data_IF_333628586081
#
_entry.id   IF_333628586081
#
_cell.length_a   1.000
_cell.length_b   1.000
_cell.length_c   1.000
_cell.angle_alpha   90.00
_cell.angle_beta   90.00
_cell.angle_gamma   90.00
#
_symmetry.space_group_name_H-M   'P 1'
#
loop_
_entity.id
_entity.type
_entity.pdbx_description
1 polymer ?
#
# COMPACT_ATOMS: atom_id res chain seq x y z
N UNK A 1 -6.59 -15.86 -13.65
CA UNK A 1 -6.31 -17.21 -12.39
C UNK A 1 -6.86 -17.93 -12.45
N UNK A 2 -7.01 -19.04 -12.68
CA UNK A 2 -7.66 -20.49 -13.41
C UNK A 2 -8.06 -20.82 -11.96
N UNK A 3 -7.38 -20.70 -10.70
CA UNK A 3 -8.26 -21.39 -9.50
C UNK A 3 -8.19 -20.04 -7.96
N UNK A 4 -8.90 -19.42 -7.55
CA UNK A 4 -9.08 -18.08 -7.03
C UNK A 4 -8.67 -18.50 -5.67
N UNK A 5 -9.37 -19.54 -5.64
CA UNK A 5 -9.90 -20.15 -4.07
C UNK A 5 -8.31 -20.93 -3.86
N UNK A 6 -7.53 -21.22 -4.50
CA UNK A 6 -6.36 -22.00 -3.91
C UNK A 6 -4.96 -20.97 -4.21
N UNK A 7 -5.08 -20.20 -5.62
CA UNK A 7 -4.11 -19.27 -5.68
C UNK A 7 -3.96 -17.99 -4.72
N UNK A 8 -5.03 -17.71 -4.45
CA UNK A 8 -5.28 -16.65 -3.12
C UNK A 8 -4.66 -16.56 -1.70
N UNK A 9 -4.39 -17.76 -1.34
CA UNK A 9 -4.75 -17.93 0.11
C UNK A 9 -2.84 -18.22 0.05
N UNK A 10 -2.38 -18.80 -1.27
CA UNK A 10 -0.72 -18.72 -1.23
C UNK A 10 -0.15 -17.62 -1.83
N UNK A 11 -0.53 -16.76 -2.73
CA UNK A 11 -0.37 -15.41 -2.27
C UNK A 11 -0.10 -14.33 -1.40
N UNK A 12 -1.22 -14.39 -0.43
CA UNK A 12 -1.21 -13.75 0.79
C UNK A 12 -0.27 -14.41 1.70
N UNK A 13 0.23 -15.71 1.99
CA UNK A 13 1.02 -15.95 2.58
C UNK A 13 2.31 -16.01 1.96
N UNK A 14 2.74 -16.05 0.83
CA UNK A 14 3.81 -15.48 0.32
C UNK A 14 4.11 -14.28 0.57
N UNK A 15 3.40 -12.62 0.40
CA UNK A 15 3.76 -11.79 1.03
C UNK A 15 4.33 -11.81 2.36
N UNK A 16 3.76 -12.53 3.60
CA UNK A 16 4.14 -12.37 4.90
C UNK A 16 5.32 -12.49 4.72
N UNK A 17 5.77 -13.86 4.22
CA UNK A 17 7.20 -14.33 4.13
C UNK A 17 8.02 -13.27 2.77
N UNK A 18 7.82 -12.58 2.31
CA UNK A 18 8.40 -11.74 1.47
C UNK A 18 8.74 -10.52 2.34
N UNK A 19 7.63 -9.87 3.29
CA UNK A 19 7.82 -8.63 3.85
C UNK A 19 8.76 -9.27 5.26
N UNK A 20 9.01 -10.27 6.06
CA UNK A 20 9.85 -10.97 6.94
C UNK A 20 10.89 -10.92 6.49
N UNK A 21 11.37 -11.28 5.64
CA UNK A 21 12.45 -11.67 4.59
C UNK A 21 13.57 -10.39 3.81
N UNK A 22 12.54 -9.80 3.21
CA UNK A 22 13.31 -8.95 2.24
C UNK A 22 13.11 -7.29 3.56
N UNK A 23 11.83 -6.87 3.95
CA UNK A 23 11.89 -5.85 4.54
C UNK A 23 12.52 -5.66 5.95
N UNK A 24 12.10 -6.77 7.02
CA UNK A 24 13.11 -6.52 8.46
C UNK A 24 14.04 -7.35 8.42
N UNK A 25 14.66 -8.15 6.95
CA UNK A 25 16.12 -8.11 7.12
C UNK A 25 16.79 -7.03 6.74
N UNK A 26 16.68 -6.43 5.67
CA UNK A 26 17.30 -5.16 5.28
C UNK A 26 17.09 -4.04 5.83
N UNK A 27 16.40 -4.25 7.20
CA UNK A 27 16.42 -2.79 7.95
C UNK A 27 17.31 -3.32 9.17
N UNK A 28 17.34 -4.80 9.38
CA UNK A 28 18.21 -5.13 9.99
C UNK A 28 19.53 -4.99 9.87
N UNK A 29 19.99 -5.13 8.88
CA UNK A 29 21.45 -5.11 7.81
C UNK A 29 21.92 -3.84 8.01
N UNK A 30 20.50 -2.60 7.76
CA UNK A 30 20.62 -1.08 7.68
C UNK A 30 21.14 -0.80 8.98
N UNK A 31 20.71 -1.42 10.10
CA UNK A 31 20.78 -0.46 11.32
C UNK A 31 22.40 -1.40 11.70
N UNK A 32 22.50 -2.52 11.48
CA UNK A 32 23.80 -2.76 12.15
C UNK A 32 24.98 -2.77 11.56
N UNK A 33 24.94 -1.54 9.84
CA UNK A 33 26.40 -1.31 9.13
C UNK A 33 25.89 0.63 9.45
N UNK A 34 24.80 1.00 9.84
CA UNK A 34 24.62 2.34 9.75
C UNK A 34 24.21 2.63 11.33
N UNK A 35 24.82 3.77 12.17
CA UNK A 35 24.50 4.13 13.09
C UNK A 35 23.15 5.12 13.30
N UNK A 36 22.17 4.75 13.84
CA UNK A 36 20.90 5.75 13.79
C UNK A 36 20.93 7.29 13.77
N UNK A 37 22.16 7.84 14.56
CA UNK A 37 22.46 9.26 14.50
C UNK A 37 23.16 9.59 13.05
N UNK A 38 23.27 8.55 12.41
CA UNK A 38 23.70 9.28 10.44
C UNK A 38 22.68 9.05 9.86
N UNK A 39 21.58 9.08 9.90
CA UNK A 39 20.25 9.17 9.31
C UNK A 39 20.19 10.54 8.92
N UNK A 40 20.22 10.82 7.53
CA UNK A 40 20.07 11.77 6.91
C UNK A 40 18.79 12.06 6.55
N UNK A 41 17.04 13.44 7.08
CA UNK A 41 16.33 12.90 6.49
C UNK A 41 16.60 13.58 4.82
N UNK A 42 15.87 13.00 4.05
CA UNK A 42 15.85 13.57 2.59
C UNK A 42 16.89 12.49 2.18
N UNK A 43 17.57 11.57 2.29
CA UNK A 43 18.63 10.39 1.42
C UNK A 43 18.94 9.44 2.27
N UNK A 44 18.30 8.85 1.02
CA UNK A 44 18.17 7.08 1.31
C UNK A 44 19.56 6.53 2.04
N UNK A 45 18.94 5.61 3.28
CA UNK A 45 20.33 5.25 3.70
C UNK A 45 21.17 4.06 2.99
N UNK A 46 20.54 3.43 2.04
CA UNK A 46 21.34 2.70 1.29
C UNK A 46 22.51 3.23 0.40
N UNK A 47 21.96 4.86 -0.06
CA UNK A 47 23.05 5.65 -0.90
C UNK A 47 24.29 5.76 0.44
N UNK A 48 23.99 6.19 1.16
CA UNK A 48 24.64 6.20 2.50
C UNK A 48 26.19 5.50 2.61
N UNK A 49 25.23 3.87 3.12
CA UNK A 49 25.83 2.99 3.07
C UNK A 49 26.89 2.58 1.83
N UNK A 50 26.59 2.78 0.60
CA UNK A 50 27.13 1.98 -0.92
C UNK A 50 28.48 3.50 -0.79
N UNK A 51 27.91 4.83 -0.41
CA UNK A 51 29.21 6.08 -0.59
C UNK A 51 30.23 5.40 0.66
N UNK A 52 30.09 5.22 1.61
CA UNK A 52 31.12 4.94 2.44
C UNK A 52 31.88 3.30 2.20
N UNK A 53 31.12 2.86 1.57
CA UNK A 53 32.15 1.59 0.73
C UNK A 53 32.98 1.97 -0.09
N UNK A 54 32.95 3.10 -0.66
CA UNK A 54 34.04 3.28 -1.86
C UNK A 54 33.40 3.17 -3.37
N UNK A 55 32.23 2.90 -3.48
CA UNK A 55 31.37 2.69 -4.51
C UNK A 55 30.26 3.67 -4.72
N UNK A 56 30.61 5.09 -5.05
CA UNK A 56 29.47 6.16 -5.48
C UNK A 56 28.62 6.03 -6.85
N UNK A 57 29.33 4.81 -7.23
CA UNK A 57 28.19 4.93 -8.54
C UNK A 57 26.96 3.64 -8.71
N UNK A 58 27.09 2.76 -7.39
CA UNK A 58 26.67 2.06 -6.93
C UNK A 58 25.21 2.78 -6.27
N UNK A 59 25.37 4.38 -5.73
CA UNK A 59 24.56 5.27 -5.11
C UNK A 59 23.50 5.70 -6.47
N UNK A 60 23.93 6.22 -7.84
CA UNK A 60 23.15 6.06 -8.94
C UNK A 60 22.57 5.02 -9.62
N UNK A 61 22.83 3.60 -9.41
CA UNK A 61 22.35 2.76 -9.38
C UNK A 61 20.76 2.34 -8.61
N UNK A 62 20.89 2.94 -7.46
CA UNK A 62 20.22 2.51 -5.92
C UNK A 62 19.36 3.73 -6.80
N UNK A 63 19.33 4.74 -6.96
CA UNK A 63 18.62 5.89 -6.65
C UNK A 63 17.52 5.55 -8.54
N UNK A 64 18.15 5.10 -9.61
CA UNK A 64 17.31 4.78 -10.43
C UNK A 64 16.61 3.29 -10.38
N UNK A 65 17.55 2.36 -9.47
CA UNK A 65 15.95 1.64 -8.93
C UNK A 65 15.08 2.40 -8.30
N UNK A 66 15.41 2.82 -7.22
CA UNK A 66 14.33 3.51 -6.76
C UNK A 66 13.14 4.66 -7.48
N UNK A 67 13.60 5.28 -8.32
CA UNK A 67 12.87 5.90 -9.79
C UNK A 67 11.99 5.15 -10.45
N UNK A 68 12.59 3.61 -10.75
CA UNK A 68 11.75 2.87 -11.59
C UNK A 68 10.62 1.99 -10.43
N UNK A 69 10.86 1.84 -9.20
CA UNK A 69 10.06 1.31 -8.04
C UNK A 69 8.98 2.38 -7.72
N UNK A 70 9.20 3.31 -7.58
CA UNK A 70 8.34 4.09 -7.71
C UNK A 70 7.71 4.45 -8.69
N UNK A 71 7.98 5.11 -10.12
CA UNK A 71 6.51 4.82 -11.22
C UNK A 71 6.02 3.16 -10.97
N UNK A 72 6.22 2.44 -11.34
CA UNK A 72 5.89 1.16 -11.11
C UNK A 72 4.68 1.47 -9.81
N UNK A 73 4.98 1.79 -8.77
CA UNK A 73 4.03 1.92 -7.69
C UNK A 73 3.03 2.84 -7.94
N UNK A 74 3.50 4.03 -8.41
CA UNK A 74 2.65 5.07 -8.99
C UNK A 74 1.38 4.52 -10.16
N UNK A 75 1.89 3.58 -10.97
CA UNK A 75 1.05 2.93 -12.22
C UNK A 75 0.14 2.05 -11.58
N UNK A 76 0.58 0.82 -10.37
CA UNK A 76 -0.49 0.50 -9.82
C UNK A 76 -1.57 1.07 -8.93
N UNK A 77 -0.66 2.14 -8.00
CA UNK A 77 -1.93 2.61 -7.45
C UNK A 77 -3.32 3.76 -7.59
N UNK A 78 -2.37 4.20 -8.93
CA UNK A 78 -3.52 4.14 -10.20
C UNK A 78 -4.58 3.97 -11.06
N UNK A 79 -4.56 2.33 -11.23
CA UNK A 79 -5.14 1.69 -11.37
C UNK A 79 -5.99 1.14 -10.91
N UNK A 80 -5.32 0.57 -9.67
CA UNK A 80 -6.19 0.15 -8.20
C UNK A 80 -7.10 1.12 -7.96
N UNK A 81 -6.75 2.38 -7.47
CA UNK A 81 -7.88 3.55 -7.63
C UNK A 81 -8.99 3.95 -8.62
N UNK A 82 -8.75 3.41 -9.92
CA UNK A 82 -9.46 3.70 -11.11
C UNK A 82 -10.57 2.74 -10.83
N UNK A 83 -10.06 1.58 -10.46
CA UNK A 83 -11.32 0.19 -10.53
C UNK A 83 -11.99 0.61 -8.93
N UNK A 84 -11.52 0.82 -7.87
CA UNK A 84 -12.20 1.33 -6.84
C UNK A 84 -13.02 2.26 -6.87
N UNK A 85 -12.92 3.65 -7.64
CA UNK A 85 -13.93 4.14 -7.85
C UNK A 85 -14.89 3.86 -8.39
N UNK A 86 -14.47 2.90 -9.57
CA UNK A 86 -15.55 1.95 -10.60
C UNK A 86 -16.67 1.94 -9.64
N UNK A 87 -15.80 0.89 -8.79
CA UNK A 87 -16.97 -0.09 -8.00
C UNK A 87 -17.63 0.80 -7.02
N UNK A 88 -17.41 2.39 -6.74
CA UNK A 88 -18.06 2.79 -5.50
C UNK A 88 -19.23 4.07 -6.22
N UNK A 89 -18.72 4.19 -7.75
CA UNK A 89 -19.80 4.59 -8.60
C UNK A 89 -20.73 3.89 -9.02
N UNK A 90 -20.80 2.09 -9.05
CA UNK A 90 -21.58 1.39 -9.79
C UNK A 90 -22.30 1.49 -7.84
N UNK A 91 -21.82 1.56 -6.88
CA UNK A 91 -22.34 1.35 -5.74
C UNK A 91 -22.98 2.81 -5.26
N UNK A 92 -23.48 3.62 -6.56
CA UNK A 92 -23.88 5.24 -6.52
C UNK A 92 -23.47 6.26 -5.39
N UNK A 93 -21.76 5.30 -4.86
CA UNK A 93 -21.33 6.43 -3.88
C UNK A 93 -20.01 7.19 -4.47
N UNK A 94 -19.94 7.09 -5.79
CA UNK A 94 -19.17 7.92 -6.39
C UNK A 94 -19.88 8.77 -7.67
N UNK A 95 -19.45 9.75 -8.03
CA UNK A 95 -19.91 10.63 -9.31
C UNK A 95 -19.98 9.31 -10.62
N UNK A 96 -20.66 9.76 -11.11
CA UNK A 96 -21.00 8.98 -12.48
C UNK A 96 -20.16 8.47 -13.34
N UNK A 97 -19.78 10.01 -14.09
CA UNK A 97 -18.42 9.98 -15.35
C UNK A 97 -16.90 8.61 -14.39
N UNK A 98 -16.94 7.89 -13.27
CA UNK A 98 -16.31 7.32 -12.45
C UNK A 98 -16.51 5.74 -13.48
N UNK A 99 -17.91 5.48 -13.64
CA UNK A 99 -18.46 4.12 -14.31
C UNK A 99 -17.85 4.35 -16.01
N UNK A 100 -17.10 5.70 -16.12
CA UNK A 100 -16.60 5.33 -18.23
C UNK A 100 -15.59 4.72 -17.97
N UNK A 101 -15.60 3.52 -18.75
CA UNK A 101 -14.14 3.07 -19.32
C UNK A 101 -14.32 3.11 -20.69
N UNK A 102 -12.58 2.60 -21.19
CA UNK A 102 -11.91 2.48 -22.63
C UNK A 102 -12.88 1.14 -22.68
N UNK A 103 -12.57 0.90 -24.59
CA UNK A 103 -13.01 0.05 -25.07
C UNK A 103 -12.52 -1.46 -24.66
N UNK A 104 -10.92 -1.31 -24.36
CA UNK A 104 -10.06 -2.07 -23.59
C UNK A 104 -10.68 -2.60 -21.97
N UNK A 105 -11.87 -2.19 -21.77
CA UNK A 105 -12.21 -2.27 -20.68
C UNK A 105 -11.50 -1.93 -18.81
N UNK A 106 -10.64 -0.72 -19.15
CA UNK A 106 -9.77 0.19 -18.49
C UNK A 106 -10.79 1.72 -17.56
N UNK A 107 -10.85 1.69 -16.66
CA UNK A 107 -11.58 2.52 -15.90
C UNK A 107 -10.70 4.02 -16.02
N UNK A 108 -10.68 4.48 -17.27
CA UNK A 108 -9.55 5.65 -17.52
C UNK A 108 -9.91 7.27 -16.64
N UNK A 109 -11.49 7.10 -16.74
CA UNK A 109 -12.27 8.16 -15.87
C UNK A 109 -11.59 7.94 -14.67
N UNK A 110 -11.80 7.09 -13.64
CA UNK A 110 -10.81 7.41 -12.84
C UNK A 110 -9.46 7.23 -12.29
N UNK A 111 -9.01 6.98 -13.22
CA UNK A 111 -7.57 6.90 -13.68
C UNK A 111 -6.98 8.47 -13.90
N UNK A 112 -7.62 9.21 -14.70
CA UNK A 112 -7.24 10.84 -14.65
C UNK A 112 -7.67 11.51 -13.57
N UNK A 113 -8.71 10.99 -12.86
CA UNK A 113 -9.29 11.48 -11.76
C UNK A 113 -8.33 11.66 -10.68
N UNK A 114 -7.56 10.73 -10.36
CA UNK A 114 -6.86 10.43 -9.41
C UNK A 114 -4.82 10.68 -9.81
N UNK A 115 -4.80 10.76 -11.06
CA UNK A 115 -3.71 11.31 -11.81
C UNK A 115 -3.78 13.23 -11.39
N UNK A 116 -5.00 13.81 -11.74
CA UNK A 116 -5.27 14.89 -11.47
C UNK A 116 -5.17 15.54 -10.67
N UNK A 117 -4.97 14.81 -9.24
CA UNK A 117 -5.29 14.87 -7.77
C UNK A 117 -3.67 14.75 -7.54
N UNK A 118 -3.25 13.61 -8.04
CA UNK A 118 -1.78 13.15 -7.66
C UNK A 118 -0.74 15.02 -8.39
N UNK A 119 -1.43 15.23 -9.46
CA UNK A 119 -1.06 16.45 -10.06
C UNK A 119 -0.31 17.51 -9.27
N UNK A 120 -1.96 17.98 -8.84
CA UNK A 120 -2.25 18.93 -7.97
C UNK A 120 -1.43 18.54 -6.68
N UNK A 121 -1.52 17.38 -6.13
CA UNK A 121 -0.65 17.37 -4.74
C UNK A 121 0.91 17.67 -5.18
N UNK A 122 1.68 17.14 -6.20
CA UNK A 122 2.92 17.71 -6.65
C UNK A 122 3.25 19.13 -7.01
N UNK A 123 2.00 19.82 -7.77
CA UNK A 123 2.24 21.48 -7.60
C UNK A 123 2.18 21.87 -6.37
N UNK A 124 1.05 21.37 -5.00
CA UNK A 124 1.33 22.06 -3.73
C UNK A 124 2.40 21.88 -3.23
N UNK A 125 3.37 20.78 -3.50
CA UNK A 125 4.47 20.43 -2.77
C UNK A 125 5.50 21.61 -3.11
N UNK A 126 5.50 21.84 -4.54
CA UNK A 126 6.21 23.46 -4.99
C UNK A 126 5.93 24.88 -4.13
N UNK A 127 4.81 24.54 -3.93
CA UNK A 127 4.29 26.41 -2.89
C UNK A 127 4.29 26.40 -1.48
N UNK A 128 3.86 25.23 -1.01
CA UNK A 128 3.52 24.73 0.13
C UNK A 128 4.99 23.95 0.93
N UNK A 129 5.59 24.90 2.14
CA UNK A 129 6.33 24.21 2.99
C UNK A 129 5.90 22.74 3.36
N UNK A 130 6.42 21.84 3.57
CA UNK A 130 6.22 20.62 4.56
C UNK A 130 5.10 20.00 3.89
N UNK A 131 4.59 20.65 2.95
CA UNK A 131 3.01 19.46 1.75
C UNK A 131 3.29 18.19 2.05
N UNK A 132 4.55 17.82 1.50
CA UNK A 132 4.63 16.00 1.57
C UNK A 132 4.50 15.47 2.94
N UNK A 133 5.02 15.87 3.68
CA UNK A 133 5.27 15.62 5.23
C UNK A 133 4.00 15.81 5.98
N UNK A 134 3.09 16.55 5.68
CA UNK A 134 1.60 16.84 6.11
C UNK A 134 0.68 15.88 5.00
N UNK A 135 1.17 15.50 4.21
CA UNK A 135 0.40 14.02 3.21
C UNK A 135 0.87 13.26 3.56
N UNK A 136 2.06 12.55 4.28
CA UNK A 136 2.43 11.55 4.76
C UNK A 136 1.93 11.18 5.86
N UNK A 137 1.95 12.21 6.84
CA UNK A 137 1.14 12.03 8.14
C UNK A 137 -0.68 11.59 7.91
N UNK A 138 -1.16 12.75 7.37
CA UNK A 138 -2.74 12.05 6.69
C UNK A 138 -3.03 11.08 6.34
N UNK A 139 -1.91 10.27 5.48
CA UNK A 139 -1.99 8.90 4.61
C UNK A 139 -1.45 7.88 5.40
N UNK A 140 -0.80 8.28 6.77
CA UNK A 140 -0.68 7.57 7.83
C UNK A 140 -1.77 7.29 8.84
N UNK A 141 -2.25 8.43 9.08
CA UNK A 141 -3.45 7.64 10.02
C UNK A 141 -4.95 7.68 8.74
N UNK A 142 -4.74 7.50 8.26
CA UNK A 142 -6.05 7.04 6.87
C UNK A 142 -5.82 5.52 6.84
N UNK A 143 -4.47 5.13 6.50
CA UNK A 143 -4.03 3.67 6.70
C UNK A 143 -4.60 3.16 7.95
N UNK A 144 -4.36 3.57 9.23
CA UNK A 144 -4.54 3.04 10.37
C UNK A 144 -5.82 2.77 10.62
N UNK A 145 -6.88 3.95 10.01
CA UNK A 145 -8.15 3.87 9.77
C UNK A 145 -9.11 3.08 9.18
N UNK A 146 -7.97 2.60 8.27
CA UNK A 146 -8.33 1.68 7.08
C UNK A 146 -8.43 -0.04 7.51
N UNK A 147 -7.21 0.29 8.09
CA UNK A 147 -6.57 -1.40 9.36
C UNK A 147 -7.93 -1.46 10.03
N UNK A 148 -8.25 -0.41 10.59
CA UNK A 148 -9.61 -0.60 11.97
C UNK A 148 -10.59 -1.31 11.79
N UNK A 149 -11.06 -0.84 10.28
CA UNK A 149 -12.50 -0.73 9.67
C UNK A 149 -12.17 -2.08 9.15
N UNK A 150 -11.28 -2.36 8.95
CA UNK A 150 -11.14 -4.37 8.47
C UNK A 150 -11.17 -4.95 9.44
N UNK A 151 -10.45 -4.65 10.60
CA UNK A 151 -10.97 -5.36 11.41
C UNK A 151 -12.11 -5.73 12.83
N UNK A 152 -12.77 -4.74 12.51
CA UNK A 152 -13.80 -4.43 12.99
C UNK A 152 -15.10 -5.31 11.24
N UNK A 153 -14.92 -5.26 10.70
CA UNK A 153 -15.45 -6.03 9.64
C UNK A 153 -15.17 -7.17 9.56
N UNK A 154 -14.20 -7.95 9.89
CA UNK A 154 -13.81 -9.36 9.93
C UNK A 154 -14.60 -9.57 11.12
N UNK A 155 -14.70 -9.32 12.65
CA UNK A 155 -15.08 -9.67 13.49
C UNK A 155 -16.71 -9.88 13.29
N UNK A 156 -17.44 -8.67 12.66
CA UNK A 156 -18.59 -8.46 12.33
C UNK A 156 -19.20 -9.87 11.25
N UNK A 157 -18.12 -10.50 10.29
CA UNK A 157 -18.39 -11.30 9.38
C UNK A 157 -18.52 -12.24 10.14
N UNK A 158 -17.49 -12.64 11.01
CA UNK A 158 -17.31 -14.16 12.05
C UNK A 158 -18.54 -14.20 12.82
N UNK A 159 -19.04 -13.06 13.26
CA UNK A 159 -20.29 -13.08 13.99
C UNK A 159 -21.37 -13.68 13.32
N UNK A 160 -21.50 -12.86 12.10
CA UNK A 160 -22.55 -13.80 11.24
C UNK A 160 -22.10 -15.01 10.62
N UNK A 161 -21.06 -15.54 10.58
CA UNK A 161 -20.75 -16.94 10.53
C UNK A 161 -21.13 -18.01 11.26
N UNK A 162 -21.31 -17.45 12.50
CA UNK A 162 -21.55 -18.08 14.07
C UNK A 162 -22.62 -18.50 14.13
N UNK A 163 -23.76 -17.06 13.74
CA UNK A 163 -24.82 -17.15 13.25
C UNK A 163 -25.36 -17.83 12.34
N UNK A 164 -25.14 -18.62 11.52
CA UNK A 164 -25.62 -19.00 10.61
C UNK A 164 -26.07 -18.10 9.39
N UNK A 165 -25.81 -17.19 9.30
CA UNK A 165 -26.39 -16.06 8.10
C UNK A 165 -25.52 -15.72 7.04
N UNK A 166 -24.24 -16.68 7.16
CA UNK A 166 -23.07 -16.26 5.62
C UNK A 166 -22.58 -17.78 6.03
N UNK A 167 -22.24 -18.39 4.67
CA UNK A 167 -21.49 -19.85 4.93
C UNK A 167 -19.76 -19.32 5.54
N UNK A 168 -19.59 -20.37 5.81
CA UNK A 168 -17.95 -20.10 6.47
C UNK A 168 -17.59 -20.31 5.40
N UNK A 169 -16.26 -19.28 5.20
CA UNK A 169 -15.57 -18.51 4.31
C UNK A 169 -14.33 -19.88 3.92
N UNK A 170 -13.98 -20.42 3.01
CA UNK A 170 -12.79 -20.84 2.34
C UNK A 170 -11.37 -21.03 2.69
N UNK A 171 -10.89 -19.38 3.20
CA UNK A 171 -9.62 -19.05 3.68
C UNK A 171 -9.95 -17.92 5.17
N UNK A 172 -9.95 -19.05 6.12
CA UNK A 172 -10.63 -18.08 7.27
C UNK A 172 -9.30 -17.44 8.04
N UNK A 173 -9.24 -16.32 8.12
CA UNK A 173 -8.20 -15.96 8.72
C UNK A 173 -7.42 -16.42 10.46
N UNK A 174 -6.14 -16.65 10.48
CA UNK A 174 -5.45 -17.32 11.21
C UNK A 174 -5.87 -16.72 12.40
N UNK A 175 -5.88 -17.57 14.03
CA UNK A 175 -6.23 -17.10 14.77
C UNK A 175 -7.49 -16.26 15.19
N UNK A 176 -8.39 -16.22 14.13
CA UNK A 176 -9.57 -15.45 14.32
C UNK A 176 -10.91 -16.14 15.62
N UNK A 177 -11.11 -15.63 16.20
CA UNK A 177 -11.37 -13.56 16.25
C UNK A 177 -10.23 -12.89 16.97
N UNK A 178 -9.43 -13.62 17.87
CA UNK A 178 -7.99 -12.99 18.53
C UNK A 178 -7.28 -12.34 17.97
N UNK A 179 -6.67 -12.57 16.37
CA UNK A 179 -5.85 -11.77 16.15
C UNK A 179 -6.58 -10.37 15.74
N UNK A 180 -7.86 -10.52 15.24
CA UNK A 180 -8.86 -9.19 15.01
C UNK A 180 -9.01 -8.01 16.12
N UNK A 181 -9.27 -8.81 17.45
CA UNK A 181 -9.06 -8.16 18.85
C UNK A 181 -7.97 -7.20 19.36
N UNK A 182 -7.03 -7.94 18.96
CA UNK A 182 -5.31 -7.70 18.85
C UNK A 182 -5.34 -6.14 18.15
N UNK A 183 -5.35 -6.83 17.20
CA UNK A 183 -5.10 -5.77 15.80
C UNK A 183 -5.46 -4.51 16.15
N UNK A 184 -6.84 -4.51 16.64
CA UNK A 184 -7.82 -3.44 17.09
C UNK A 184 -7.06 -2.56 18.57
N UNK A 185 -6.44 -3.12 19.22
CA UNK A 185 -6.14 -2.81 20.59
C UNK A 185 -4.80 -2.07 20.09
N UNK A 186 -4.10 -2.28 19.40
CA UNK A 186 -2.42 -1.68 19.15
C UNK A 186 -2.88 -0.65 18.22
#
# INVERSE_FOLDING_TARGET
MEDPKREVPKAVNAVIVRIAVFYCGALLLLVCILPTSEFTPGISPFVTVFGRMGMPWMANVIQAILIVAAMSSLNSGLYTTGRVLRSLGMAKQAPGFTLKMSQSGVPWAGIVMTAGVMALGAVLNAFVPDAFELALEATAIMIVFTWATIFVCQIRLRQLIDKGVVPPTPFPAPGSPWTSYIGLAF
#
